data_IF_352117077545
#
_entry.id   IF_352117077545
#
_cell.length_a   1.000
_cell.length_b   1.000
_cell.length_c   1.000
_cell.angle_alpha   90.00
_cell.angle_beta   90.00
_cell.angle_gamma   90.00
#
_symmetry.space_group_name_H-M   'P 1'
#
loop_
_entity.id
_entity.type
_entity.pdbx_description
1 polymer ?
#
# COMPACT_ATOMS: atom_id res chain seq x y z
N UNK A 1 -13.70 -7.24 -4.01
CA UNK A 1 -13.27 -6.99 -2.69
C UNK A 1 -13.53 -7.75 -1.69
N UNK A 2 -12.65 -8.61 -0.97
CA UNK A 2 -13.49 -9.19 0.16
C UNK A 2 -13.94 -8.59 1.84
N UNK A 3 -14.97 -9.08 2.03
CA UNK A 3 -15.07 -8.26 3.05
C UNK A 3 -14.01 -8.24 4.18
N UNK A 4 -13.83 -7.30 5.35
CA UNK A 4 -13.15 -7.09 6.42
C UNK A 4 -13.35 -8.33 7.26
N UNK A 5 -12.06 -9.26 7.61
CA UNK A 5 -11.95 -10.52 7.99
C UNK A 5 -11.39 -10.02 9.58
N UNK A 6 -12.10 -10.72 10.68
CA UNK A 6 -12.04 -9.95 11.91
C UNK A 6 -10.95 -11.07 12.22
N UNK A 7 -9.51 -10.31 13.06
CA UNK A 7 -8.55 -11.38 13.41
C UNK A 7 -6.97 -10.60 12.61
N UNK A 8 -5.75 -11.59 13.03
CA UNK A 8 -4.39 -10.71 12.75
C UNK A 8 -4.57 -10.81 10.87
N UNK A 9 -4.67 -9.77 10.29
CA UNK A 9 -4.66 -9.10 9.03
C UNK A 9 -3.60 -10.00 7.86
N UNK A 10 -2.64 -10.61 8.66
CA UNK A 10 -1.63 -11.34 7.58
C UNK A 10 -1.79 -12.47 7.36
N UNK A 11 -2.77 -13.31 8.18
CA UNK A 11 -3.23 -14.78 7.87
C UNK A 11 -3.84 -14.71 6.61
N UNK A 12 -4.89 -14.09 6.05
CA UNK A 12 -5.38 -14.29 4.94
C UNK A 12 -4.42 -14.05 3.43
N UNK A 13 -3.50 -13.39 4.47
CA UNK A 13 -2.34 -12.95 2.79
C UNK A 13 -1.54 -13.83 2.88
N UNK A 14 -1.15 -14.61 4.35
CA UNK A 14 -0.05 -16.04 4.33
C UNK A 14 -1.08 -17.07 3.89
N UNK A 15 -2.16 -17.45 4.04
CA UNK A 15 -3.21 -18.22 2.70
C UNK A 15 -3.09 -18.45 1.74
N UNK A 16 -3.52 -16.89 0.70
CA UNK A 16 -3.61 -16.54 -0.39
C UNK A 16 -1.79 -16.52 -1.17
N UNK A 17 -1.27 -16.01 -0.02
CA UNK A 17 0.62 -16.76 -0.90
C UNK A 17 0.90 -18.00 -0.52
N UNK A 18 0.58 -18.67 0.48
CA UNK A 18 1.17 -20.42 0.28
C UNK A 18 0.48 -21.31 -1.23
N UNK A 19 -0.60 -20.68 -1.22
CA UNK A 19 -1.49 -21.74 -2.60
C UNK A 19 -0.71 -20.94 -3.70
N UNK A 20 0.09 -19.90 -3.88
CA UNK A 20 0.69 -19.82 -5.15
C UNK A 20 2.43 -19.97 -4.96
N UNK A 21 2.55 -21.11 -6.33
CA UNK A 21 4.12 -21.00 -6.53
C UNK A 21 4.41 -20.48 -7.79
N UNK A 22 5.57 -19.48 -7.84
CA UNK A 22 6.06 -18.52 -8.78
C UNK A 22 6.55 -20.43 -9.86
N UNK A 23 6.36 -20.23 -11.13
CA UNK A 23 6.88 -20.85 -12.11
C UNK A 23 8.38 -19.98 -11.87
N UNK A 24 9.31 -20.56 -13.13
CA UNK A 24 10.77 -20.15 -12.79
C UNK A 24 10.95 -18.77 -13.57
N UNK A 25 11.75 -17.67 -12.81
CA UNK A 25 11.68 -16.18 -13.20
C UNK A 25 13.26 -15.85 -14.04
N UNK A 26 12.91 -16.04 -15.63
CA UNK A 26 13.92 -15.40 -16.34
C UNK A 26 14.84 -14.28 -16.02
N UNK A 27 15.97 -14.56 -15.51
CA UNK A 27 17.02 -13.42 -15.54
C UNK A 27 16.69 -12.28 -16.28
N UNK A 28 16.59 -10.71 -15.51
CA UNK A 28 16.45 -9.90 -16.11
C UNK A 28 14.81 -9.05 -16.25
N UNK A 29 13.96 -10.46 -15.14
CA UNK A 29 12.74 -9.93 -14.70
C UNK A 29 12.66 -9.11 -14.21
N UNK A 30 11.39 -8.11 -14.02
CA UNK A 30 11.37 -7.05 -12.93
C UNK A 30 11.40 -7.50 -11.78
N UNK A 31 11.83 -6.65 -10.83
CA UNK A 31 11.45 -7.23 -9.53
C UNK A 31 10.61 -7.54 -9.39
N UNK A 32 9.21 -6.84 -9.17
CA UNK A 32 7.95 -6.86 -9.01
C UNK A 32 7.64 -7.09 -10.24
N UNK A 33 6.85 -8.65 -10.52
CA UNK A 33 5.64 -9.33 -11.84
C UNK A 33 4.44 -9.56 -11.43
N UNK A 34 4.04 -10.21 -10.01
CA UNK A 34 2.99 -10.44 -9.58
C UNK A 34 2.69 -10.14 -8.16
N UNK A 35 2.14 -9.84 -7.06
CA UNK A 35 1.71 -10.24 -5.56
C UNK A 35 0.89 -8.70 -5.01
N UNK A 36 0.97 -8.80 -3.88
CA UNK A 36 0.47 -8.39 -3.09
C UNK A 36 1.05 -6.85 -3.11
N UNK A 37 0.49 -5.58 -3.17
CA UNK A 37 0.54 -4.28 -3.15
C UNK A 37 -0.26 -3.53 -2.49
N UNK A 38 -0.02 -3.17 -1.52
CA UNK A 38 -0.72 -2.23 -0.40
C UNK A 38 -0.31 -1.45 0.71
N UNK A 39 -1.38 -1.30 2.02
CA UNK A 39 -0.50 -1.29 3.23
C UNK A 39 -0.20 -2.17 3.87
N UNK A 40 0.28 -2.10 5.08
CA UNK A 40 -0.17 -2.76 6.56
C UNK A 40 -0.04 -1.51 7.25
N UNK A 41 -1.53 -1.51 8.35
CA UNK A 41 -1.25 0.12 9.50
C UNK A 41 -0.61 0.02 10.47
N UNK A 42 0.00 0.93 10.81
CA UNK A 42 0.84 0.84 12.34
C UNK A 42 0.23 -0.11 13.16
N UNK A 43 -1.43 -0.04 13.46
CA UNK A 43 -2.00 -0.62 14.25
C UNK A 43 -1.60 -2.14 14.61
N UNK A 44 -1.68 -2.78 13.12
CA UNK A 44 -1.05 -4.36 12.93
C UNK A 44 0.43 -4.59 13.69
N UNK A 45 0.57 -3.64 14.70
CA UNK A 45 1.85 -4.28 15.18
C UNK A 45 1.16 -5.35 16.25
N UNK A 46 -0.36 -4.97 17.23
CA UNK A 46 -0.64 -5.73 18.19
C UNK A 46 -0.59 -6.91 18.12
N UNK A 47 -0.39 -7.78 16.93
CA UNK A 47 -0.84 -9.09 16.44
C UNK A 47 0.76 -9.54 16.67
N UNK A 48 2.03 -8.71 16.86
CA UNK A 48 2.98 -9.55 17.01
C UNK A 48 3.64 -8.70 18.67
N UNK A 49 3.23 -8.03 19.24
CA UNK A 49 3.58 -6.85 20.12
C UNK A 49 2.33 -6.93 21.49
N UNK A 50 1.78 -7.86 21.98
CA UNK A 50 0.65 -8.46 23.00
C UNK A 50 0.71 -6.74 24.14
N UNK A 51 2.26 -6.45 24.25
CA UNK A 51 2.50 -5.64 25.76
C UNK A 51 1.65 -3.61 24.85
N UNK A 52 1.59 -3.84 23.66
CA UNK A 52 1.03 -2.72 23.14
C UNK A 52 -0.29 -2.30 23.70
N UNK A 53 -1.31 -3.15 24.34
CA UNK A 53 -2.60 -3.41 24.16
C UNK A 53 -3.66 -2.53 23.50
N UNK A 54 -4.59 -2.20 24.35
CA UNK A 54 -5.35 -1.65 23.59
C UNK A 54 -5.78 -0.11 22.67
N UNK A 55 -6.10 -0.22 20.91
CA UNK A 55 -5.89 0.43 20.82
C UNK A 55 -7.14 1.86 21.35
N UNK A 56 -6.39 3.27 20.97
CA UNK A 56 -7.30 4.14 21.34
C UNK A 56 -8.76 4.43 20.34
N UNK A 57 -9.87 5.14 20.85
CA UNK A 57 -10.81 5.04 19.22
C UNK A 57 -10.19 5.72 18.17
N UNK A 58 -10.55 4.58 16.82
CA UNK A 58 -10.27 4.93 15.59
C UNK A 58 -11.77 6.49 15.40
N UNK A 59 -11.26 6.91 14.94
CA UNK A 59 -11.82 8.50 14.27
C UNK A 59 -11.64 8.57 12.75
N UNK A 60 -10.65 7.19 12.19
CA UNK A 60 -10.81 7.02 10.59
C UNK A 60 -11.12 5.93 9.56
N UNK A 61 -11.69 5.04 10.56
CA UNK A 61 -12.28 3.55 10.57
C UNK A 61 -11.22 2.84 9.23
N UNK A 62 -9.79 2.97 9.00
CA UNK A 62 -9.29 2.43 7.99
C UNK A 62 -9.14 0.43 8.52
N UNK A 63 -9.16 0.03 7.62
CA UNK A 63 -8.68 -1.41 8.33
C UNK A 63 -6.90 -1.51 8.27
N UNK A 64 -6.86 -2.50 9.22
CA UNK A 64 -5.38 -2.68 9.74
C UNK A 64 -4.55 -3.24 8.56
N UNK A 65 -5.12 -3.65 7.12
CA UNK A 65 -4.45 -3.90 5.95
C UNK A 65 -5.02 -3.70 4.87
N UNK A 66 -5.04 -3.73 3.91
CA UNK A 66 -5.29 -3.42 2.41
C UNK A 66 -4.57 -3.18 1.17
N UNK A 67 -4.50 -4.42 0.72
CA UNK A 67 -4.06 -4.47 -0.31
C UNK A 67 -4.85 -5.60 -1.49
N UNK A 68 -3.94 -5.27 -3.02
CA UNK A 68 -4.49 -5.36 -4.16
C UNK A 68 -3.52 -6.76 -4.76
N UNK A 69 -3.91 -7.87 -4.78
CA UNK A 69 -3.75 -8.71 -5.44
C UNK A 69 -3.23 -8.50 -6.96
N UNK A 70 -2.14 -8.49 -7.53
CA UNK A 70 -1.98 -7.96 -8.82
C UNK A 70 -1.60 -9.21 -9.65
N UNK A 71 -2.33 -9.36 -10.84
CA UNK A 71 -1.65 -10.39 -11.23
C UNK A 71 -1.18 -10.18 -12.72
N UNK A 72 -1.44 -8.98 -12.98
CA UNK A 72 -1.11 -8.06 -14.15
C UNK A 72 -0.62 -6.94 -14.23
N UNK A 73 0.41 -6.51 -14.76
CA UNK A 73 0.77 -5.12 -14.63
C UNK A 73 2.01 -4.43 -15.75
N UNK A 74 2.06 -3.10 -15.77
CA UNK A 74 3.00 -2.85 -17.00
C UNK A 74 4.12 -1.81 -16.01
N UNK A 75 4.93 -2.56 -16.51
CA UNK A 75 7.05 -2.31 -15.31
C UNK A 75 7.61 -1.73 -16.43
N UNK A 76 7.67 0.02 -15.96
CA UNK A 76 8.30 0.91 -16.62
C UNK A 76 9.60 1.13 -16.13
N UNK A 77 10.89 0.59 -17.03
CA UNK A 77 12.58 0.41 -17.09
C UNK A 77 12.46 2.07 -17.62
N UNK A 78 12.55 2.82 -16.72
CA UNK A 78 13.41 4.47 -17.10
C UNK A 78 14.89 3.91 -17.55
N UNK A 79 15.70 3.74 -17.20
CA UNK A 79 17.00 3.04 -17.21
C UNK A 79 17.11 2.88 -19.16
N UNK A 80 16.49 1.65 -19.65
CA UNK A 80 16.30 1.39 -20.80
C UNK A 80 15.05 1.92 -21.86
N UNK A 81 14.41 2.86 -21.33
CA UNK A 81 13.43 3.48 -21.50
C UNK A 81 12.60 2.14 -22.07
N UNK A 82 12.01 1.66 -22.10
CA UNK A 82 10.96 -0.08 -21.95
C UNK A 82 9.88 0.09 -21.29
N UNK A 83 9.17 -0.50 -21.75
CA UNK A 83 7.66 -0.84 -21.24
C UNK A 83 7.44 -2.06 -21.27
N UNK A 84 7.39 -2.85 -19.75
CA UNK A 84 6.95 -4.65 -20.04
C UNK A 84 5.60 -4.44 -19.53
N UNK A 85 4.90 -5.05 -20.59
CA UNK A 85 3.39 -5.83 -20.39
C UNK A 85 3.94 -7.13 -19.63
N UNK A 86 3.13 -7.43 -18.14
CA UNK A 86 3.22 -8.57 -17.71
C UNK A 86 1.94 -9.39 -17.46
N UNK A 87 1.45 -10.56 -17.45
CA UNK A 87 0.07 -11.74 -16.84
C UNK A 87 0.60 -12.50 -16.28
N UNK A 88 0.30 -13.12 -15.25
CA UNK A 88 0.59 -14.13 -14.51
C UNK A 88 -0.49 -15.02 -15.02
N UNK A 89 -0.41 -16.59 -15.35
CA UNK A 89 -1.17 -17.54 -15.45
C UNK A 89 -1.10 -17.92 -14.34
N UNK A 90 -2.58 -18.24 -13.84
CA UNK A 90 -2.78 -18.91 -12.23
C UNK A 90 -3.67 -20.13 -13.02
N UNK A 91 -3.22 -21.52 -12.41
CA UNK A 91 -3.75 -22.60 -12.60
C UNK A 91 -4.54 -23.30 -11.16
N UNK A 92 -5.40 -22.25 -10.94
CA UNK A 92 -6.26 -22.70 -9.76
C UNK A 92 -7.53 -23.77 -10.16
N UNK A 93 -7.73 -24.58 -9.66
CA UNK A 93 -9.39 -24.91 -9.91
C UNK A 93 -9.58 -25.71 -10.78
N UNK A 94 -8.44 -26.23 -11.23
CA UNK A 94 -8.33 -27.56 -12.26
C UNK A 94 -8.25 -27.19 -13.95
N UNK A 95 -8.30 -25.32 -14.31
CA UNK A 95 -8.04 -24.87 -15.69
C UNK A 95 -6.73 -25.72 -15.86
N UNK A 96 -7.32 -25.91 -17.70
CA UNK A 96 -6.02 -26.33 -18.71
C UNK A 96 -5.33 -25.85 -18.70
N UNK A 97 -3.51 -25.91 -18.60
CA UNK A 97 -2.49 -24.88 -18.89
C UNK A 97 -2.59 -24.08 -19.89
N UNK A 98 -3.49 -24.72 -21.10
CA UNK A 98 -3.62 -23.52 -22.53
C UNK A 98 -4.80 -22.54 -21.88
N UNK A 99 -5.41 -22.62 -20.81
CA UNK A 99 -6.84 -22.15 -20.92
C UNK A 99 -6.00 -20.36 -20.29
N UNK A 100 -5.26 -21.34 -19.34
CA UNK A 100 -4.44 -20.37 -18.21
C UNK A 100 -3.85 -19.09 -19.00
N UNK A 101 -2.84 -20.28 -20.06
CA UNK A 101 -2.35 -19.28 -21.06
C UNK A 101 -2.96 -18.36 -21.99
N UNK A 102 -4.18 -18.40 -22.24
CA UNK A 102 -4.81 -17.93 -23.52
C UNK A 102 -5.55 -16.55 -22.79
N UNK A 103 -5.94 -17.10 -21.44
CA UNK A 103 -6.37 -15.71 -20.74
C UNK A 103 -5.41 -15.07 -20.23
N UNK A 104 -4.09 -15.44 -19.55
CA UNK A 104 -3.01 -14.09 -19.44
C UNK A 104 -2.69 -13.30 -20.94
N UNK A 105 -2.53 -14.46 -22.08
CA UNK A 105 -1.88 -13.73 -23.08
C UNK A 105 -3.22 -12.56 -23.75
N UNK A 106 -4.79 -12.92 -23.45
CA UNK A 106 -5.62 -12.11 -23.71
C UNK A 106 -6.02 -10.42 -22.78
N UNK A 107 -4.99 -10.24 -21.31
CA UNK A 107 -4.43 -9.57 -20.83
C UNK A 107 -3.49 -8.84 -21.07
N UNK A 108 -2.45 -9.41 -21.05
CA UNK A 108 -1.16 -8.61 -22.07
C UNK A 108 -1.88 -7.88 -23.02
N UNK A 109 -2.19 -8.60 -24.33
CA UNK A 109 -3.10 -7.58 -25.15
C UNK A 109 -4.05 -6.72 -25.24
N UNK A 110 -4.59 -6.39 -23.89
CA UNK A 110 -5.66 -5.24 -23.33
C UNK A 110 -4.88 -4.48 -23.03
N UNK A 111 -3.70 -4.58 -21.99
CA UNK A 111 -3.00 -4.31 -21.35
C UNK A 111 -1.91 -3.01 -22.95
N UNK A 112 -1.37 -3.74 -23.86
CA UNK A 112 -0.87 -3.00 -24.44
C UNK A 112 -1.74 -2.46 -25.25
N UNK A 113 -3.07 -2.40 -25.81
CA UNK A 113 -4.00 -1.61 -26.61
C UNK A 113 -4.42 -0.21 -25.42
N UNK A 114 -4.75 -1.05 -24.24
CA UNK A 114 -4.82 0.34 -23.50
C UNK A 114 -3.34 1.45 -23.70
N UNK A 115 -2.57 0.99 -23.80
CA UNK A 115 -1.20 1.97 -23.86
C UNK A 115 -1.06 2.58 -25.12
N UNK A 116 -1.55 2.35 -26.49
CA UNK A 116 -1.59 2.42 -27.57
C UNK A 116 -2.67 3.34 -27.78
N UNK A 117 -3.65 3.22 -27.00
CA UNK A 117 -4.76 4.51 -27.30
C UNK A 117 -4.35 5.51 -26.88
N UNK A 118 -4.82 6.74 -27.16
CA UNK A 118 -4.58 8.00 -27.31
C UNK A 118 -4.91 8.12 -25.88
N UNK A 119 -4.34 9.14 -24.96
CA UNK A 119 -4.88 9.24 -23.67
C UNK A 119 -5.37 10.78 -23.80
N UNK A 120 -6.83 11.03 -23.06
CA UNK A 120 -7.18 12.71 -22.96
C UNK A 120 -6.13 13.31 -22.79
N UNK A 121 -5.57 14.83 -23.23
CA UNK A 121 -5.06 15.71 -22.98
C UNK A 121 -5.21 16.06 -20.92
N UNK A 122 -4.39 15.28 -20.16
CA UNK A 122 -4.50 15.74 -18.83
C UNK A 122 -4.93 16.82 -18.62
N UNK A 123 -5.36 17.73 -17.59
CA UNK A 123 -5.09 19.25 -17.88
C UNK A 123 -3.84 19.52 -17.30
N UNK A 124 -3.33 20.32 -17.91
CA UNK A 124 -2.25 20.92 -17.73
C UNK A 124 -1.92 21.40 -16.16
N UNK A 125 -1.73 20.55 -15.42
CA UNK A 125 -1.62 21.18 -13.99
C UNK A 125 -0.27 22.13 -13.80
N UNK A 126 -0.51 23.84 -13.87
CA UNK A 126 0.24 24.70 -13.76
C UNK A 126 0.92 24.20 -12.47
N UNK A 127 2.02 23.80 -12.24
CA UNK A 127 3.32 23.95 -11.06
C UNK A 127 3.19 25.19 -10.67
N UNK A 128 2.82 26.36 -10.60
CA UNK A 128 2.92 27.41 -9.89
C UNK A 128 3.12 27.27 -8.58
N UNK A 129 3.75 28.53 -8.21
CA UNK A 129 3.84 28.37 -6.76
C UNK A 129 2.42 28.37 -5.99
N UNK A 130 2.45 26.81 -5.31
CA UNK A 130 1.19 26.30 -4.67
C UNK A 130 1.36 27.77 -3.58
N UNK A 131 0.06 27.97 -2.96
CA UNK A 131 0.65 28.63 -1.77
C UNK A 131 0.50 27.90 -0.83
N UNK A 132 1.34 28.29 0.00
CA UNK A 132 2.12 27.11 1.12
C UNK A 132 0.64 26.87 1.92
N UNK A 133 0.02 25.30 1.49
CA UNK A 133 -1.12 24.99 2.03
C UNK A 133 -1.18 24.73 3.31
N UNK A 134 -1.67 25.78 4.41
CA UNK A 134 -1.43 25.44 6.16
C UNK A 134 -2.39 24.36 6.20
N UNK A 135 -2.47 23.60 7.18
CA UNK A 135 -3.55 22.44 7.55
C UNK A 135 -4.27 23.31 8.00
N UNK A 136 -6.02 23.07 8.06
CA UNK A 136 -7.16 23.31 8.36
C UNK A 136 -6.97 23.29 9.76
N UNK A 137 -6.61 21.73 10.55
CA UNK A 137 -6.47 21.92 11.83
C UNK A 137 -5.40 20.65 12.10
N UNK A 138 -5.45 20.06 13.37
CA UNK A 138 -4.71 19.02 14.33
C UNK A 138 -5.46 18.55 15.28
N UNK A 139 -5.20 16.73 15.16
CA UNK A 139 -5.95 16.20 16.24
C UNK A 139 -4.83 16.57 18.13
N UNK A 140 -4.06 17.23 17.74
CA UNK A 140 -3.58 17.83 18.57
C UNK A 140 -4.13 19.32 18.70
N UNK A 141 -4.24 20.18 20.23
CA UNK A 141 -3.35 21.27 20.58
C UNK A 141 -1.96 21.43 20.63
N UNK A 142 -1.54 22.27 20.29
CA UNK A 142 -0.01 22.87 20.72
C UNK A 142 0.46 22.49 21.98
N UNK A 143 0.08 23.27 22.94
CA UNK A 143 -0.06 22.92 24.35
C UNK A 143 -0.38 21.48 25.10
N UNK A 144 -0.82 20.70 23.98
CA UNK A 144 -1.02 19.06 24.71
C UNK A 144 0.34 18.31 23.78
N UNK A 145 0.69 18.44 22.99
CA UNK A 145 1.78 18.11 22.22
C UNK A 145 3.11 18.16 22.84
N UNK A 146 3.36 19.72 23.14
CA UNK A 146 4.46 20.23 23.43
C UNK A 146 5.06 19.14 25.48
N UNK A 147 3.00 19.19 25.59
CA UNK A 147 2.86 18.31 27.13
C UNK A 147 3.91 17.02 27.31
N UNK A 148 3.25 16.66 25.83
CA UNK A 148 3.26 15.10 25.67
C UNK A 148 5.11 14.92 24.91
N UNK A 149 5.50 15.75 24.85
CA UNK A 149 7.52 16.04 24.78
C UNK A 149 7.93 16.36 25.83
N UNK A 150 7.24 16.72 26.61
CA UNK A 150 7.82 16.70 28.03
C UNK A 150 8.13 15.51 29.10
N UNK A 151 6.48 14.91 28.83
CA UNK A 151 6.21 14.13 29.30
C UNK A 151 7.60 12.75 28.85
N UNK A 152 7.31 12.57 27.73
CA UNK A 152 8.79 11.89 26.60
C UNK A 152 10.10 11.87 27.28
N UNK A 153 10.37 13.18 27.53
CA UNK A 153 11.99 13.76 28.18
C UNK A 153 11.79 13.18 29.44
N UNK A 154 10.85 13.38 30.54
CA UNK A 154 10.97 12.66 31.86
C UNK A 154 11.27 11.22 31.65
N UNK A 155 10.27 10.36 31.10
CA UNK A 155 10.85 8.90 30.74
C UNK A 155 12.61 8.73 30.29
N UNK A 156 12.57 9.67 29.07
CA UNK A 156 14.15 9.58 28.93
C UNK A 156 15.25 9.49 30.01
N UNK A 157 14.72 10.61 30.95
CA UNK A 157 15.44 10.99 32.05
C UNK A 157 15.85 9.89 33.44
N UNK A 158 14.57 9.17 33.47
CA UNK A 158 14.84 8.25 34.47
C UNK A 158 15.21 6.77 34.02
N UNK A 159 15.51 6.69 32.61
CA UNK A 159 16.11 5.53 32.21
C UNK A 159 15.12 4.76 31.33
N UNK A 160 13.80 5.03 31.24
CA UNK A 160 12.83 4.13 31.54
C UNK A 160 12.69 3.48 29.77
N UNK A 161 12.98 4.80 28.47
CA UNK A 161 13.23 4.16 27.07
C UNK A 161 15.12 5.51 26.71
N UNK A 162 15.53 5.16 25.60
CA UNK A 162 16.32 5.96 25.37
C UNK A 162 15.57 7.19 24.05
N UNK A 163 14.79 6.70 23.33
CA UNK A 163 13.81 7.90 22.41
C UNK A 163 12.34 6.97 22.57
N UNK A 164 11.55 8.15 21.84
CA UNK A 164 9.89 7.86 21.46
C UNK A 164 9.88 8.86 20.54
N UNK A 165 9.33 8.03 19.41
CA UNK A 165 8.99 9.08 18.43
C UNK A 165 7.22 9.31 18.15
N UNK A 166 6.59 10.57 18.86
CA UNK A 166 5.34 11.61 18.71
C UNK A 166 5.24 11.66 17.21
N UNK A 167 3.94 11.42 17.11
CA UNK A 167 3.58 12.00 16.08
C UNK A 167 1.80 12.84 16.25
N UNK A 168 1.59 13.66 15.04
CA UNK A 168 0.14 14.09 15.35
C UNK A 168 -0.51 14.38 14.09
N UNK A 169 -1.38 14.45 13.88
CA UNK A 169 -2.11 14.50 12.47
C UNK A 169 -2.78 15.96 12.18
N UNK A 170 -2.36 15.99 11.00
CA UNK A 170 -2.50 17.58 10.44
C UNK A 170 -3.70 17.02 9.01
N UNK A 171 -5.43 17.64 9.28
CA UNK A 171 -5.92 17.71 8.44
C UNK A 171 -6.21 19.26 7.19
N UNK A 172 -6.91 19.04 6.22
CA UNK A 172 -7.53 19.58 5.55
C UNK A 172 -8.16 19.56 4.23
N UNK A 173 -9.64 19.88 3.62
CA UNK A 173 -10.40 19.38 3.00
C UNK A 173 -9.83 19.23 1.85
N UNK A 174 -10.14 18.43 0.86
CA UNK A 174 -9.53 18.72 -0.40
C UNK A 174 -10.44 18.60 -1.85
N UNK A 175 -10.96 19.11 -2.70
CA UNK A 175 -11.25 18.99 -3.80
C UNK A 175 -10.73 18.14 -5.12
N UNK A 176 -9.60 17.88 -4.82
CA UNK A 176 -8.59 17.50 -5.55
C UNK A 176 -9.28 15.98 -5.94
N UNK A 177 -9.38 15.64 -7.27
CA UNK A 177 -9.96 14.22 -7.62
C UNK A 177 -8.73 13.21 -7.81
#
# INVERSE_FOLDING_TARGET
MREPEVGDPLKPLEEMASRLRPVYIPQGFPPLFAGAVGYLAYDAVRYFEPAVGELPPSDLFLPECAVLWVGSLLVFDHFKRTVMAVACATIEGGASPLEAYEVAKGKVISLYSRLRRSTPELPLIALGRTPRANPEGSNFRRREFEGAVKAAKDYIRRGDIFQVVLSQRFFRPTKAS
#
